data_IF_109826122864
#
_entry.id   IF_109826122864
#
_cell.length_a   1.000
_cell.length_b   1.000
_cell.length_c   1.000
_cell.angle_alpha   90.00
_cell.angle_beta   90.00
_cell.angle_gamma   90.00
#
_symmetry.space_group_name_H-M   'P 1'
#
loop_
_entity.id
_entity.type
_entity.pdbx_description
1 polymer ?
#
# COMPACT_ATOMS: atom_id res chain seq x y z
N UNK A 1 20.23 -16.86 40.69
CA UNK A 1 20.45 -15.83 39.50
C UNK A 1 20.23 -16.24 38.30
N UNK A 2 18.37 -16.20 38.07
CA UNK A 2 18.14 -16.47 36.68
C UNK A 2 16.50 -15.49 36.21
N UNK A 3 16.32 -14.11 36.31
CA UNK A 3 15.41 -13.84 36.33
C UNK A 3 15.35 -12.30 35.28
N UNK A 4 16.86 -11.70 34.44
CA UNK A 4 16.72 -10.92 33.97
C UNK A 4 17.15 -10.55 32.01
N UNK A 5 16.32 -11.68 31.43
CA UNK A 5 16.65 -12.19 30.28
C UNK A 5 15.01 -12.07 29.43
N UNK A 6 13.90 -11.64 29.91
CA UNK A 6 12.39 -11.42 29.51
C UNK A 6 11.94 -10.14 30.20
N UNK A 7 12.53 -9.11 29.22
CA UNK A 7 11.70 -7.67 29.49
C UNK A 7 11.73 -7.13 27.91
N UNK A 8 10.74 -7.82 27.19
CA UNK A 8 10.57 -7.05 26.00
C UNK A 8 10.72 -5.85 26.57
N UNK A 9 11.58 -4.70 25.54
CA UNK A 9 11.26 -3.49 25.52
C UNK A 9 9.93 -2.99 24.66
N UNK A 10 8.99 -2.79 25.67
CA UNK A 10 7.97 -2.17 25.08
C UNK A 10 8.15 -0.49 24.87
N UNK A 11 9.28 0.51 24.82
CA UNK A 11 9.53 1.37 24.49
C UNK A 11 9.25 1.99 23.33
N UNK A 12 8.50 2.72 23.06
CA UNK A 12 8.21 3.09 21.56
C UNK A 12 9.89 3.67 21.30
N UNK A 13 9.99 3.84 20.07
CA UNK A 13 11.60 3.96 19.27
C UNK A 13 11.10 5.61 19.61
N UNK A 14 12.64 6.00 20.35
CA UNK A 14 13.11 7.52 20.55
C UNK A 14 13.24 8.06 19.34
N UNK A 15 12.86 9.04 19.11
CA UNK A 15 12.52 10.34 18.01
C UNK A 15 11.28 10.68 17.22
N UNK A 16 10.99 11.97 16.92
CA UNK A 16 9.92 11.96 16.34
C UNK A 16 10.20 11.43 14.61
N UNK A 17 9.22 11.52 13.71
CA UNK A 17 8.98 11.18 12.87
C UNK A 17 9.24 12.72 11.60
N UNK A 18 10.61 12.48 11.31
CA UNK A 18 10.98 13.56 10.30
C UNK A 18 10.17 13.16 9.10
N UNK A 19 9.07 14.10 8.49
CA UNK A 19 8.38 13.66 7.22
C UNK A 19 9.39 13.23 5.74
N UNK A 20 9.46 13.14 5.34
CA UNK A 20 9.90 13.52 3.65
C UNK A 20 8.92 14.33 3.06
N UNK A 21 9.89 15.22 2.26
CA UNK A 21 9.02 16.19 1.48
C UNK A 21 8.41 15.79 0.38
N UNK A 22 7.41 16.34 0.12
CA UNK A 22 6.15 16.52 -0.91
C UNK A 22 7.13 16.17 -2.25
N UNK A 23 7.29 15.54 -3.09
CA UNK A 23 7.42 15.88 -4.38
C UNK A 23 6.93 17.13 -5.30
N UNK A 24 7.26 17.43 -6.49
CA UNK A 24 6.80 18.35 -6.73
C UNK A 24 6.10 18.13 -8.04
N UNK A 25 6.74 16.93 -8.83
CA UNK A 25 6.27 16.48 -10.34
C UNK A 25 6.33 15.13 -10.32
N UNK A 26 5.58 14.49 -10.78
CA UNK A 26 5.35 12.87 -10.66
C UNK A 26 6.85 11.96 -11.09
N UNK A 27 7.13 11.58 -10.59
CA UNK A 27 8.22 10.32 -11.32
C UNK A 27 9.43 10.58 -10.58
N UNK A 28 9.41 11.92 -10.07
CA UNK A 28 10.53 12.53 -9.71
C UNK A 28 11.35 12.09 -8.28
N UNK A 29 10.52 11.39 -7.24
CA UNK A 29 10.64 10.64 -6.05
C UNK A 29 10.02 9.68 -6.36
N UNK A 30 10.47 8.14 -5.93
CA UNK A 30 10.06 6.94 -6.29
C UNK A 30 10.36 6.09 -4.81
N UNK A 31 9.11 5.10 -4.39
CA UNK A 31 9.65 4.32 -3.40
C UNK A 31 9.87 2.83 -4.20
N UNK A 32 10.58 1.76 -3.54
CA UNK A 32 10.94 0.61 -3.81
C UNK A 32 10.80 -0.17 -2.66
N UNK A 33 10.02 -1.46 -2.90
CA UNK A 33 9.52 -2.09 -1.78
C UNK A 33 9.54 -3.56 -2.39
N UNK A 34 9.77 -4.85 -1.59
CA UNK A 34 9.44 -6.33 -2.39
C UNK A 34 8.08 -7.04 -0.93
N UNK A 35 7.61 -7.56 -2.54
CA UNK A 35 6.06 -8.20 -1.24
C UNK A 35 6.73 -9.63 -1.86
N UNK A 36 7.16 -9.91 -0.78
CA UNK A 36 7.63 -11.64 -0.65
C UNK A 36 6.59 -12.58 -0.18
N UNK A 37 7.23 -14.03 0.23
CA UNK A 37 6.52 -14.90 0.90
C UNK A 37 4.87 -15.92 0.64
N UNK A 38 5.10 -14.91 -1.37
CA UNK A 38 4.02 -15.61 -2.08
C UNK A 38 4.46 -17.20 -2.36
N UNK A 39 2.76 -17.52 -2.59
CA UNK A 39 3.08 -18.92 -3.09
C UNK A 39 3.89 -18.81 -4.52
N UNK A 40 4.16 -20.13 -5.55
CA UNK A 40 4.88 -19.57 -6.32
C UNK A 40 3.51 -19.95 -7.02
N UNK A 41 3.98 -19.04 -8.48
CA UNK A 41 2.82 -18.81 -9.60
C UNK A 41 3.75 -18.32 -10.88
N UNK A 42 3.33 -20.13 -11.83
CA UNK A 42 4.33 -19.93 -12.98
C UNK A 42 5.80 -19.96 -12.57
N UNK A 43 6.71 -19.13 -12.75
CA UNK A 43 7.57 -18.52 -12.51
C UNK A 43 8.02 -17.67 -10.86
N UNK A 44 6.95 -17.22 -10.86
CA UNK A 44 7.64 -16.36 -10.19
C UNK A 44 6.83 -16.45 -8.60
N UNK A 45 7.77 -15.97 -7.73
CA UNK A 45 7.55 -15.78 -6.46
C UNK A 45 7.63 -14.47 -5.12
N UNK A 46 8.10 -13.69 -5.65
CA UNK A 46 7.88 -12.06 -5.43
C UNK A 46 7.74 -11.14 -6.51
N UNK A 47 7.25 -9.49 -5.52
CA UNK A 47 6.77 -8.46 -6.83
C UNK A 47 7.68 -7.80 -6.36
N UNK A 48 7.99 -6.81 -7.25
CA UNK A 48 8.43 -5.54 -6.94
C UNK A 48 8.22 -4.53 -7.32
N UNK A 49 7.50 -3.90 -5.93
CA UNK A 49 6.44 -2.60 -6.01
C UNK A 49 7.32 -1.02 -6.15
N UNK A 50 6.83 -0.53 -7.11
CA UNK A 50 7.43 0.59 -6.84
C UNK A 50 6.34 1.74 -7.32
N UNK A 51 6.60 2.87 -6.59
CA UNK A 51 5.62 3.46 -6.14
C UNK A 51 6.12 5.14 -6.92
N UNK A 52 5.44 6.10 -7.42
CA UNK A 52 5.37 7.41 -7.09
C UNK A 52 4.85 8.23 -6.39
N UNK A 53 5.99 8.94 -5.42
CA UNK A 53 5.63 9.52 -4.00
C UNK A 53 4.20 10.72 -4.22
N UNK A 54 4.67 11.14 -5.64
CA UNK A 54 3.33 12.51 -5.08
C UNK A 54 2.34 11.63 -5.24
N UNK A 55 1.59 11.00 -6.49
CA UNK A 55 0.68 10.89 -7.18
C UNK A 55 0.31 9.14 -6.65
N UNK A 56 1.05 8.71 -6.26
CA UNK A 56 0.85 6.82 -5.52
C UNK A 56 0.52 5.96 -6.73
N UNK A 57 0.70 6.09 -8.06
CA UNK A 57 0.93 5.74 -9.24
C UNK A 57 2.21 4.56 -9.00
N UNK A 58 1.72 3.05 -9.20
CA UNK A 58 2.75 2.40 -8.92
C UNK A 58 2.50 1.08 -9.83
N UNK A 59 3.69 0.62 -10.48
CA UNK A 59 3.81 -0.80 -11.23
C UNK A 59 4.16 -1.76 -10.24
N UNK A 60 3.95 -3.18 -10.13
CA UNK A 60 4.07 -4.51 -9.65
C UNK A 60 4.73 -5.24 -10.69
N UNK A 61 5.81 -5.26 -10.75
CA UNK A 61 6.58 -5.87 -11.50
C UNK A 61 7.14 -7.61 -10.68
N UNK A 62 6.34 -8.82 -11.31
CA UNK A 62 6.58 -9.96 -11.11
C UNK A 62 8.21 -10.76 -11.19
N UNK A 63 8.87 -11.07 -10.00
CA UNK A 63 10.09 -11.65 -10.22
C UNK A 63 10.52 -13.00 -9.91
N UNK A 64 11.11 -13.75 -10.26
CA UNK A 64 10.99 -15.38 -10.02
C UNK A 64 12.54 -15.29 -9.06
N UNK A 65 12.27 -16.26 -7.90
CA UNK A 65 13.67 -16.39 -7.05
C UNK A 65 14.17 -17.73 -7.33
N UNK A 66 15.72 -17.61 -7.49
CA UNK A 66 16.64 -16.20 -6.37
C UNK A 66 16.75 -15.80 -7.34
N UNK A 67 16.66 -14.23 -7.30
CA UNK A 67 16.96 -13.04 -8.61
C UNK A 67 18.26 -12.27 -8.03
N UNK A 68 18.88 -12.07 -8.99
CA UNK A 68 20.16 -11.01 -8.71
C UNK A 68 20.02 -9.17 -8.73
N UNK A 69 21.03 -8.36 -7.77
CA UNK A 69 20.88 -7.16 -8.12
C UNK A 69 20.21 -6.88 -9.94
N UNK A 70 21.28 -7.11 -10.25
CA UNK A 70 21.57 -6.92 -11.87
C UNK A 70 20.23 -7.16 -12.44
N UNK A 71 19.31 -8.32 -12.19
CA UNK A 71 18.26 -8.74 -12.66
C UNK A 71 17.40 -7.84 -12.51
N UNK A 72 17.27 -7.12 -10.80
CA UNK A 72 16.32 -6.10 -10.57
C UNK A 72 16.38 -5.01 -11.05
N UNK A 73 17.53 -4.64 -11.78
CA UNK A 73 17.64 -3.55 -12.44
C UNK A 73 17.48 -3.68 -13.47
N UNK A 74 17.88 -4.36 -14.43
CA UNK A 74 17.10 -4.90 -15.82
C UNK A 74 15.49 -4.84 -15.72
N UNK A 75 14.88 -5.32 -14.48
CA UNK A 75 13.39 -5.26 -14.56
C UNK A 75 13.23 -3.69 -14.66
N UNK A 76 13.58 -3.17 -13.52
CA UNK A 76 13.18 -1.61 -13.68
C UNK A 76 13.47 -0.47 -14.53
N UNK A 77 14.64 -0.80 -15.66
CA UNK A 77 14.79 -0.82 -16.65
C UNK A 77 14.10 -0.52 -17.82
N UNK A 78 13.45 -1.83 -17.40
CA UNK A 78 12.28 -2.10 -18.49
C UNK A 78 11.12 -2.08 -18.42
N UNK A 79 10.24 -2.10 -17.29
CA UNK A 79 9.13 -1.35 -16.57
C UNK A 79 8.91 0.03 -16.26
N UNK A 80 10.22 0.56 -15.90
CA UNK A 80 10.27 1.71 -15.23
C UNK A 80 10.79 3.03 -15.66
N UNK A 81 12.13 2.44 -16.24
CA UNK A 81 12.91 3.80 -16.78
C UNK A 81 12.36 4.24 -18.09
N UNK A 82 11.78 3.18 -18.67
CA UNK A 82 11.26 3.41 -20.28
C UNK A 82 9.83 4.43 -20.43
N UNK A 83 9.09 4.29 -19.30
CA UNK A 83 8.03 4.71 -19.19
C UNK A 83 8.26 6.55 -18.43
N UNK A 84 8.98 6.50 -17.27
CA UNK A 84 9.27 7.77 -16.61
C UNK A 84 10.67 8.28 -16.21
N UNK A 85 12.20 7.66 -16.76
CA UNK A 85 13.04 7.93 -16.99
C UNK A 85 13.71 7.92 -15.68
N UNK A 86 14.79 8.50 -15.11
CA UNK A 86 15.43 8.07 -13.90
C UNK A 86 15.00 9.28 -12.88
N UNK A 87 14.42 9.07 -11.75
CA UNK A 87 14.18 9.72 -10.86
C UNK A 87 15.52 10.48 -10.03
N UNK A 88 14.84 11.73 -9.73
CA UNK A 88 15.98 12.31 -8.55
C UNK A 88 16.15 11.45 -7.69
N UNK A 89 15.25 11.08 -6.69
CA UNK A 89 15.24 10.03 -5.63
C UNK A 89 14.72 9.23 -5.52
N UNK A 90 15.21 7.99 -4.43
CA UNK A 90 14.71 6.66 -4.35
C UNK A 90 15.02 6.07 -2.98
N UNK A 91 13.43 6.18 -2.42
CA UNK A 91 13.46 5.61 -0.75
C UNK A 91 12.92 4.30 -0.81
N UNK A 92 14.27 3.51 -0.29
CA UNK A 92 13.78 1.95 -0.45
C UNK A 92 14.32 1.58 1.26
N UNK A 93 13.55 0.34 1.60
CA UNK A 93 14.20 -0.39 2.80
C UNK A 93 15.79 -0.56 2.37
N UNK A 94 15.60 -1.86 4.20
CA UNK A 94 17.56 -1.80 3.63
C UNK A 94 17.49 -3.35 3.63
N UNK A 95 16.89 -3.68 2.18
CA UNK A 95 16.99 -5.31 1.53
C UNK A 95 18.64 -5.12 0.73
N UNK A 96 19.40 -6.26 0.93
CA UNK A 96 20.79 -6.35 0.49
C UNK A 96 20.88 -5.95 -1.33
N UNK A 97 19.55 -6.06 -2.25
CA UNK A 97 19.41 -5.92 -2.99
C UNK A 97 19.88 -4.42 -3.35
N UNK A 98 18.90 -3.61 -2.61
CA UNK A 98 19.05 -1.78 -2.30
C UNK A 98 20.16 -1.35 -2.40
N UNK A 99 20.95 -2.34 -1.13
CA UNK A 99 22.33 -1.94 -0.67
C UNK A 99 23.68 -2.24 -1.31
N UNK A 100 23.19 -2.76 -1.80
CA UNK A 100 24.55 -3.52 -3.31
C UNK A 100 25.15 -2.06 -3.58
N UNK A 101 26.35 -2.36 -4.17
CA UNK A 101 27.58 -1.53 -4.77
C UNK A 101 26.80 -1.10 -6.33
N UNK A 102 26.03 -2.11 -6.71
CA UNK A 102 25.51 -2.01 -8.24
C UNK A 102 24.80 -0.90 -8.15
N UNK A 103 23.63 -0.77 -7.48
CA UNK A 103 22.66 0.17 -7.27
C UNK A 103 23.01 1.56 -6.70
N UNK A 104 24.04 1.53 -5.76
CA UNK A 104 24.26 2.51 -5.66
C UNK A 104 25.03 2.88 -6.53
N UNK A 105 26.32 2.86 -7.37
CA UNK A 105 26.85 3.05 -8.47
C UNK A 105 26.02 3.64 -9.55
N UNK A 106 24.45 2.59 -10.00
CA UNK A 106 24.16 2.54 -10.98
C UNK A 106 23.31 3.88 -11.01
N UNK A 107 22.57 4.19 -9.67
CA UNK A 107 21.82 5.81 -9.73
C UNK A 107 22.68 7.08 -9.07
N UNK A 108 23.99 6.68 -9.04
CA UNK A 108 25.34 7.63 -8.68
C UNK A 108 25.28 8.37 -10.05
N UNK A 109 25.55 7.06 -10.76
CA UNK A 109 26.01 7.85 -12.17
C UNK A 109 25.16 8.83 -12.88
N UNK A 110 23.62 7.77 -12.83
CA UNK A 110 22.50 8.61 -13.43
C UNK A 110 22.03 10.21 -12.49
N UNK A 111 22.24 10.24 -11.22
CA UNK A 111 22.38 11.86 -10.74
C UNK A 111 21.53 11.32 -9.81
N UNK A 112 20.81 10.21 -9.53
CA UNK A 112 19.88 9.92 -8.24
C UNK A 112 20.36 9.63 -6.86
N UNK A 113 19.65 10.57 -5.80
CA UNK A 113 20.16 10.17 -4.98
C UNK A 113 19.24 9.24 -3.87
N UNK A 114 19.72 7.85 -3.18
CA UNK A 114 19.23 6.53 -2.86
C UNK A 114 19.25 7.59 -1.16
N UNK A 115 17.92 7.25 -1.13
CA UNK A 115 17.85 7.83 0.49
C UNK A 115 17.20 6.30 1.38
N UNK A 116 17.99 5.77 2.57
CA UNK A 116 17.48 4.34 2.53
C UNK A 116 16.96 4.75 3.70
N UNK A 117 15.56 4.00 3.88
CA UNK A 117 14.71 4.20 5.21
C UNK A 117 15.99 4.11 7.06
N UNK A 118 15.20 4.20 7.54
CA UNK A 118 15.95 3.84 9.32
C UNK A 118 15.31 2.82 9.44
N UNK A 119 16.20 1.71 9.67
CA UNK A 119 15.99 0.53 10.34
C UNK A 119 15.31 0.42 11.65
N UNK A 120 14.81 2.28 12.50
CA UNK A 120 14.27 2.29 13.43
C UNK A 120 13.16 2.71 13.43
N UNK A 121 12.69 3.24 11.99
CA UNK A 121 11.62 3.97 11.56
C UNK A 121 11.29 4.05 10.43
N UNK A 122 10.27 2.49 9.97
CA UNK A 122 9.86 2.38 9.18
C UNK A 122 8.62 3.28 8.46
N UNK A 123 8.09 4.04 9.49
CA UNK A 123 7.08 5.25 9.17
C UNK A 123 7.46 6.05 7.91
N UNK A 124 8.74 6.24 7.85
CA UNK A 124 9.84 7.22 6.76
C UNK A 124 8.95 6.57 5.35
N UNK A 125 8.58 5.44 5.23
CA UNK A 125 8.13 4.99 4.02
C UNK A 125 6.61 4.19 3.97
N UNK A 126 5.72 4.63 5.01
CA UNK A 126 4.80 3.99 5.48
C UNK A 126 3.28 4.01 4.36
N UNK A 127 3.77 5.48 3.16
CA UNK A 127 3.23 5.10 1.63
C UNK A 127 3.00 3.77 0.93
N UNK A 128 4.10 3.12 1.15
CA UNK A 128 4.55 1.68 0.34
C UNK A 128 3.70 0.80 1.26
N UNK A 129 3.99 0.72 2.45
CA UNK A 129 3.38 -0.25 3.17
C UNK A 129 1.85 -0.45 3.10
N UNK A 130 1.31 1.17 2.75
CA UNK A 130 -0.50 1.29 2.38
C UNK A 130 -0.57 0.56 1.26
N UNK A 131 0.19 0.47 -0.07
CA UNK A 131 0.36 -0.02 -1.55
C UNK A 131 0.11 -1.45 -1.13
N UNK A 132 1.69 -1.97 -0.58
CA UNK A 132 1.63 -3.14 -0.44
C UNK A 132 0.56 -3.89 0.21
N UNK A 133 -0.22 -3.56 1.38
CA UNK A 133 -1.16 -4.23 1.93
C UNK A 133 -2.66 -4.13 1.03
N UNK A 134 -2.38 -2.96 0.10
CA UNK A 134 -3.95 -3.19 -0.72
C UNK A 134 -3.69 -3.97 -1.68
N UNK A 135 -2.16 -4.07 -2.20
CA UNK A 135 -2.29 -5.47 -3.47
C UNK A 135 -2.48 -6.53 -2.73
N UNK A 136 -2.12 -6.66 -1.64
CA UNK A 136 -2.11 -8.08 -1.30
C UNK A 136 -3.35 -8.62 -0.77
N UNK A 137 -4.58 -7.06 -0.72
CA UNK A 137 -5.64 -7.54 -0.16
C UNK A 137 -6.61 -7.45 -1.42
N UNK A 138 -5.49 -7.50 -2.65
CA UNK A 138 -6.88 -7.25 -4.51
C UNK A 138 -6.46 -8.49 -4.46
N UNK A 139 -4.46 -9.25 -4.62
CA UNK A 139 -4.44 -10.40 -5.14
C UNK A 139 -5.28 -11.39 -4.37
N UNK A 140 -5.27 -11.64 -2.90
CA UNK A 140 -6.24 -12.43 -2.18
C UNK A 140 -7.30 -12.68 -2.06
N UNK A 141 -8.10 -11.61 -2.69
CA UNK A 141 -9.45 -11.14 -2.99
C UNK A 141 -9.34 -11.72 -4.53
N UNK A 142 -8.59 -11.64 -5.69
CA UNK A 142 -8.89 -12.17 -7.03
C UNK A 142 -8.80 -13.73 -6.92
N UNK A 143 -7.43 -14.46 -6.03
CA UNK A 143 -7.03 -15.84 -5.83
C UNK A 143 -7.69 -16.70 -5.21
N UNK A 144 -8.56 -16.32 -3.99
CA UNK A 144 -8.87 -16.85 -3.13
C UNK A 144 -9.44 -18.26 -3.34
N UNK A 145 -9.62 -19.00 -4.38
CA UNK A 145 -10.04 -20.21 -5.42
C UNK A 145 -8.44 -20.59 -5.85
N UNK A 146 -7.48 -20.22 -6.15
CA UNK A 146 -6.15 -20.39 -6.78
C UNK A 146 -5.40 -19.50 -6.26
N UNK A 147 -4.95 -19.34 -5.03
CA UNK A 147 -3.38 -18.28 -4.63
C UNK A 147 -2.53 -18.81 -5.88
N UNK A 148 -2.26 -19.75 -6.36
CA UNK A 148 -0.81 -19.97 -7.58
C UNK A 148 -0.90 -19.25 -8.57
N UNK A 149 -2.22 -18.52 -8.93
CA UNK A 149 -2.26 -18.12 -9.91
C UNK A 149 -2.39 -16.28 -9.74
N UNK A 150 -1.87 -15.61 -8.47
CA UNK A 150 -1.64 -14.37 -8.49
C UNK A 150 -0.79 -13.63 -9.90
N UNK A 151 -0.02 -13.79 -10.43
CA UNK A 151 0.64 -13.11 -11.23
C UNK A 151 0.07 -13.04 -12.48
N UNK A 152 -0.95 -14.09 -12.72
CA UNK A 152 -1.77 -13.75 -14.32
C UNK A 152 -3.14 -12.51 -13.65
N UNK A 153 -3.37 -12.33 -12.32
CA UNK A 153 -4.02 -11.55 -12.30
C UNK A 153 -3.45 -10.00 -12.01
N UNK A 154 -2.33 -10.22 -11.64
CA UNK A 154 -1.44 -9.01 -11.40
C UNK A 154 -1.68 -7.59 -11.97
N UNK A 155 -1.98 -7.89 -13.85
CA UNK A 155 -2.23 -7.04 -14.59
C UNK A 155 -3.32 -6.16 -14.07
N UNK A 156 -4.29 -6.66 -13.72
CA UNK A 156 -5.82 -6.06 -13.47
C UNK A 156 -5.84 -5.74 -11.81
N UNK A 157 -4.99 -6.09 -11.20
CA UNK A 157 -4.75 -5.47 -9.39
C UNK A 157 -4.31 -4.02 -9.56
N UNK A 158 -2.99 -4.01 -10.66
CA UNK A 158 -2.26 -2.69 -11.29
C UNK A 158 -3.49 -1.99 -11.52
N UNK A 159 -4.21 -2.09 -12.55
CA UNK A 159 -5.53 -1.51 -13.29
C UNK A 159 -6.02 -0.53 -12.45
N UNK A 160 -7.04 -2.08 -11.11
CA UNK A 160 -8.01 -1.59 -10.22
C UNK A 160 -7.39 -0.40 -9.10
N UNK A 161 -5.77 -0.57 -8.53
CA UNK A 161 -5.19 0.00 -7.60
C UNK A 161 -5.20 1.21 -8.40
N UNK A 162 -4.51 1.44 -9.69
CA UNK A 162 -4.80 2.64 -9.90
C UNK A 162 -6.43 3.69 -10.43
N UNK A 163 -7.50 2.65 -10.48
CA UNK A 163 -8.81 3.50 -10.90
C UNK A 163 -9.84 3.43 -9.35
N UNK A 164 -8.95 3.46 -8.69
CA UNK A 164 -9.31 3.18 -7.34
C UNK A 164 -9.19 5.02 -6.46
N UNK A 165 -10.39 5.19 -5.77
CA UNK A 165 -10.10 6.56 -5.24
C UNK A 165 -9.35 6.21 -3.74
N UNK A 166 -7.94 7.34 -3.77
CA UNK A 166 -7.27 7.23 -2.67
C UNK A 166 -7.49 8.25 -1.95
N UNK A 167 -8.03 7.90 -0.47
CA UNK A 167 -8.88 8.70 0.50
C UNK A 167 -7.83 10.07 0.80
N UNK A 168 -6.00 9.91 0.88
CA UNK A 168 -5.38 10.96 0.83
C UNK A 168 -4.67 11.68 -0.24
N UNK A 169 -5.13 11.53 -1.31
CA UNK A 169 -5.13 12.03 -2.51
C UNK A 169 -6.16 13.04 -3.00
N UNK A 170 -7.38 12.39 -2.64
CA UNK A 170 -8.90 12.90 -2.66
C UNK A 170 -8.94 12.50 -4.41
N UNK A 171 -8.34 11.76 -5.30
CA UNK A 171 -8.58 11.04 -6.45
C UNK A 171 -7.99 10.18 -6.62
N UNK A 172 -8.22 9.22 -7.78
CA UNK A 172 -7.31 8.09 -8.57
C UNK A 172 -6.05 8.26 -8.38
N UNK A 173 -4.92 7.53 -8.40
CA UNK A 173 -3.43 7.81 -8.62
C UNK A 173 -3.29 7.71 -10.20
N UNK A 174 -4.44 7.36 -10.95
CA UNK A 174 -4.22 7.33 -12.47
C UNK A 174 -4.54 8.91 -13.23
N UNK A 175 -5.59 9.76 -12.35
CA UNK A 175 -6.09 11.10 -12.59
C UNK A 175 -5.38 12.04 -11.81
N UNK A 176 -4.36 11.52 -11.11
CA UNK A 176 -3.16 12.02 -10.10
C UNK A 176 -2.25 12.35 -10.90
N UNK A 177 -2.31 11.30 -11.94
CA UNK A 177 -0.55 11.42 -12.98
C UNK A 177 -1.28 11.45 -14.58
N UNK A 178 -2.45 11.54 -14.67
CA UNK A 178 -2.46 11.40 -16.27
C UNK A 178 -3.72 13.51 -15.95
N UNK A 179 -4.31 13.63 -14.98
CA UNK A 179 -5.28 15.05 -15.30
C UNK A 179 -6.93 14.42 -15.23
N UNK A 180 -6.96 13.64 -15.87
CA UNK A 180 -8.19 13.07 -15.92
C UNK A 180 -8.56 11.55 -15.86
N UNK A 181 -9.93 11.59 -15.55
CA UNK A 181 -10.29 10.21 -14.82
C UNK A 181 -10.22 9.11 -15.88
N UNK A 182 -9.90 7.45 -15.11
CA UNK A 182 -9.68 6.39 -15.99
C UNK A 182 -11.00 5.85 -16.90
N UNK A 183 -10.60 5.69 -18.09
CA UNK A 183 -11.93 5.02 -18.83
C UNK A 183 -12.18 3.82 -18.00
N UNK A 184 -13.45 3.89 -17.78
CA UNK A 184 -14.59 2.89 -17.17
C UNK A 184 -14.37 1.53 -18.19
N UNK A 185 -13.70 0.18 -17.58
CA UNK A 185 -14.49 -0.58 -18.88
C UNK A 185 -15.74 -0.94 -18.73
N UNK A 186 -15.93 -0.93 -19.94
CA UNK A 186 -17.58 -1.20 -20.02
C UNK A 186 -17.66 -2.78 -20.01
N UNK A 187 -18.90 -3.03 -19.03
CA UNK A 187 -19.35 -4.21 -19.24
C UNK A 187 -19.82 -5.22 -20.69
N UNK A 188 -19.10 -6.42 -20.87
CA UNK A 188 -19.30 -7.58 -21.51
C UNK A 188 -20.45 -7.63 -21.91
N UNK A 189 -21.26 -8.05 -22.97
CA UNK A 189 -22.13 -8.67 -23.64
C UNK A 189 -21.75 -9.85 -24.26
N UNK A 190 -22.31 -11.35 -23.84
CA UNK A 190 -21.89 -12.63 -24.28
C UNK A 190 -21.92 -12.24 -26.06
N UNK A 191 -21.29 -12.83 -27.15
CA UNK A 191 -22.22 -12.99 -28.47
C UNK A 191 -21.54 -11.55 -29.14
N UNK A 192 -21.53 -10.61 -28.78
CA UNK A 192 -21.21 -8.88 -29.63
C UNK A 192 -20.03 -9.06 -30.38
N UNK A 193 -18.83 -9.67 -30.24
CA UNK A 193 -17.48 -10.14 -30.92
C UNK A 193 -17.55 -11.26 -31.79
N UNK A 194 -17.27 -11.05 -33.36
CA UNK A 194 -17.62 -12.03 -34.34
C UNK A 194 -16.15 -12.75 -33.79
N UNK A 195 -14.94 -12.25 -32.97
CA UNK A 195 -14.28 -13.05 -33.02
C UNK A 195 -14.05 -14.01 -31.59
N UNK A 196 -14.16 -15.65 -31.65
CA UNK A 196 -14.44 -16.45 -31.19
C UNK A 196 -13.44 -16.59 -29.32
N UNK A 197 -12.20 -15.79 -29.94
CA UNK A 197 -10.84 -15.76 -29.40
C UNK A 197 -11.31 -14.23 -28.10
N UNK A 198 -11.34 -13.93 -29.02
CA UNK A 198 -11.71 -12.30 -28.04
C UNK A 198 -12.56 -12.44 -26.95
N UNK A 199 -14.33 -12.83 -28.07
CA UNK A 199 -14.85 -13.29 -26.69
C UNK A 199 -14.40 -13.98 -25.35
N UNK A 200 -14.23 -15.05 -25.30
CA UNK A 200 -13.62 -15.57 -24.28
C UNK A 200 -12.96 -15.16 -23.92
N UNK A 201 -11.98 -13.77 -24.46
CA UNK A 201 -11.29 -13.26 -23.23
C UNK A 201 -11.74 -12.37 -22.56
N UNK A 202 -13.06 -11.62 -23.31
CA UNK A 202 -14.01 -10.84 -22.55
C UNK A 202 -14.77 -11.26 -21.61
N UNK A 203 -15.32 -12.43 -21.76
CA UNK A 203 -16.14 -13.19 -20.70
C UNK A 203 -15.09 -13.50 -19.80
N UNK A 204 -14.47 -14.02 -19.79
CA UNK A 204 -13.13 -14.32 -18.84
C UNK A 204 -12.96 -13.23 -17.62
N UNK A 205 -12.60 -12.15 -18.40
CA UNK A 205 -12.56 -10.63 -17.64
C UNK A 205 -13.74 -10.27 -16.64
N UNK A 206 -14.81 -10.64 -17.38
CA UNK A 206 -15.90 -10.33 -16.95
C UNK A 206 -16.66 -10.70 -15.40
N UNK A 207 -16.53 -12.43 -15.66
CA UNK A 207 -16.35 -13.06 -14.73
C UNK A 207 -15.40 -12.92 -13.28
N UNK A 208 -14.48 -12.51 -13.92
CA UNK A 208 -13.10 -12.51 -12.83
C UNK A 208 -13.58 -11.05 -12.04
N UNK A 209 -14.42 -9.93 -13.15
CA UNK A 209 -14.58 -8.96 -12.35
C UNK A 209 -16.04 -8.95 -11.12
N UNK A 210 -17.00 -10.01 -11.32
CA UNK A 210 -18.15 -9.91 -10.61
C UNK A 210 -17.59 -10.61 -9.43
N UNK A 211 -16.68 -12.04 -9.79
CA UNK A 211 -16.25 -12.56 -8.31
C UNK A 211 -15.41 -11.95 -7.65
N UNK A 212 -14.37 -10.56 -8.02
CA UNK A 212 -13.68 -9.90 -7.54
C UNK A 212 -15.24 -8.63 -6.66
N UNK A 213 -15.71 -8.85 -7.16
CA UNK A 213 -16.74 -7.97 -6.29
C UNK A 213 -17.76 -8.38 -5.47
N UNK A 214 -17.75 -9.76 -5.52
CA UNK A 214 -18.27 -10.84 -4.85
C UNK A 214 -17.42 -11.06 -3.64
N UNK A 215 -16.09 -11.30 -3.77
CA UNK A 215 -14.98 -11.59 -2.65
C UNK A 215 -15.09 -10.23 -1.58
N UNK A 216 -14.87 -8.95 -2.33
CA UNK A 216 -14.52 -7.91 -1.54
C UNK A 216 -15.85 -7.83 -0.36
N UNK A 217 -17.00 -7.62 -1.22
CA UNK A 217 -18.22 -7.65 -0.44
C UNK A 217 -18.26 -8.21 0.70
N UNK A 218 -17.86 -9.07 1.03
CA UNK A 218 -17.99 -10.44 1.69
C UNK A 218 -16.19 -10.19 2.75
N UNK A 219 -15.02 -10.03 2.28
CA UNK A 219 -14.28 -9.26 2.73
C UNK A 219 -14.72 -7.71 3.81
N UNK A 220 -15.27 -7.09 3.40
CA UNK A 220 -15.87 -5.90 3.66
C UNK A 220 -16.93 -6.01 5.24
N UNK A 221 -17.51 -6.64 4.64
CA UNK A 221 -18.81 -7.73 5.69
C UNK A 221 -17.70 -8.27 7.26
N UNK A 222 -17.07 -9.05 6.88
CA UNK A 222 -15.79 -9.84 7.50
C UNK A 222 -15.31 -8.48 8.35
N UNK A 223 -14.71 -7.68 7.75
CA UNK A 223 -14.20 -6.67 8.29
C UNK A 223 -14.71 -5.95 9.67
N UNK A 224 -16.06 -5.34 9.03
CA UNK A 224 -16.95 -4.66 9.53
C UNK A 224 -17.73 -5.39 10.67
N UNK A 225 -18.00 -6.64 11.12
CA UNK A 225 -18.33 -7.70 11.92
C UNK A 225 -17.28 -7.50 13.15
N UNK A 226 -15.92 -7.36 12.68
CA UNK A 226 -14.86 -7.96 13.53
C UNK A 226 -14.27 -6.41 14.10
N UNK A 227 -14.63 -5.51 13.70
CA UNK A 227 -14.58 -3.45 13.92
C UNK A 227 -15.46 -3.93 15.28
N UNK A 228 -16.71 -4.47 14.81
CA UNK A 228 -18.12 -3.62 15.60
C UNK A 228 -18.05 -4.98 16.64
N UNK A 229 -17.53 -6.02 16.61
CA UNK A 229 -17.65 -7.10 17.32
C UNK A 229 -17.81 -6.40 19.17
N UNK A 230 -16.58 -5.47 19.78
CA UNK A 230 -16.66 -4.61 20.80
C UNK A 230 -17.51 -3.53 21.02
N UNK A 231 -18.00 -3.07 19.57
CA UNK A 231 -18.81 -1.76 19.57
C UNK A 231 -20.03 -1.61 20.30
N UNK A 232 -20.77 -0.73 20.83
CA UNK A 232 -21.92 -0.59 20.88
C UNK A 232 -22.43 0.73 20.85
N UNK A 233 -23.51 0.19 19.87
CA UNK A 233 -24.19 1.41 18.99
C UNK A 233 -24.85 2.10 20.40
N UNK A 234 -24.29 3.57 20.69
CA UNK A 234 -24.79 4.47 21.20
C UNK A 234 -25.23 5.70 20.76
N UNK A 235 -26.77 6.16 20.78
CA UNK A 235 -27.61 7.05 20.14
C UNK A 235 -27.33 7.78 21.46
N UNK A 236 -27.08 9.54 21.34
CA UNK A 236 -26.99 10.52 22.21
C UNK A 236 -27.82 11.39 21.87
N UNK A 237 -28.84 12.06 22.52
CA UNK A 237 -29.64 12.73 23.04
C UNK A 237 -29.36 14.16 22.98
N UNK A 238 -29.80 15.57 22.30
CA UNK A 238 -29.11 17.04 22.82
C UNK A 238 -29.43 16.98 23.87
N UNK A 239 -28.50 17.06 25.03
CA UNK A 239 -28.70 17.54 26.65
C UNK A 239 -28.09 16.50 27.43
N UNK A 240 -27.58 15.53 27.05
CA UNK A 240 -26.94 14.22 27.60
C UNK A 240 -25.62 14.07 27.95
N UNK A 241 -24.72 14.26 28.73
CA UNK A 241 -23.93 14.24 29.33
C UNK A 241 -23.04 12.97 29.09
N UNK A 242 -21.83 13.19 28.46
CA UNK A 242 -20.73 12.65 27.73
C UNK A 242 -19.55 12.77 28.06
N UNK A 243 -18.92 11.58 28.38
CA UNK A 243 -17.47 11.49 28.83
C UNK A 243 -16.90 10.86 27.27
N UNK A 244 -15.40 11.95 27.02
CA UNK A 244 -14.94 11.95 25.18
C UNK A 244 -13.85 10.93 25.91
N UNK A 245 -13.58 9.81 25.01
CA UNK A 245 -11.95 9.26 25.16
C UNK A 245 -11.18 10.01 24.14
N UNK A 246 -10.27 10.75 24.01
CA UNK A 246 -9.62 11.06 23.53
C UNK A 246 -8.29 10.53 23.06
N UNK A 247 -7.58 10.56 21.67
CA UNK A 247 -6.72 9.64 21.50
C UNK A 247 -5.63 11.05 21.38
N UNK A 248 -5.18 10.87 22.70
CA UNK A 248 -4.05 12.35 22.70
C UNK A 248 -2.79 12.38 21.49
N UNK A 249 -2.77 11.32 21.16
CA UNK A 249 -1.65 11.26 20.03
C UNK A 249 -2.02 11.66 18.65
N UNK A 250 -3.50 11.73 18.60
CA UNK A 250 -4.01 12.22 16.91
C UNK A 250 -4.70 13.73 17.34
N UNK A 251 -4.49 14.54 18.25
CA UNK A 251 -4.67 15.96 18.71
C UNK A 251 -3.54 16.62 18.92
N UNK A 252 -2.75 17.58 18.11
CA UNK A 252 -1.55 18.08 18.14
C UNK A 252 -1.82 19.28 18.93
N UNK A 253 -3.13 20.01 19.22
CA UNK A 253 -3.74 20.70 20.16
C UNK A 253 -3.89 20.20 21.82
N UNK A 254 -3.67 19.27 21.93
CA UNK A 254 -3.86 18.87 23.71
C UNK A 254 -2.89 17.69 23.84
N UNK A 255 -1.66 17.52 22.83
CA UNK A 255 -0.50 17.34 23.24
C UNK A 255 0.29 18.05 24.35
N UNK A 256 -0.49 17.44 25.55
CA UNK A 256 0.38 18.28 26.34
C UNK A 256 1.23 17.47 27.49
N UNK A 257 2.36 17.39 27.40
CA UNK A 257 3.27 16.96 28.62
C UNK A 257 3.49 15.36 29.12
N UNK A 258 3.99 14.69 28.23
CA UNK A 258 3.82 13.36 29.41
C UNK A 258 3.45 12.43 29.52
N UNK A 259 3.68 11.14 28.58
CA UNK A 259 3.05 10.42 28.26
C UNK A 259 3.15 9.33 29.75
N UNK A 260 2.04 9.71 30.55
CA UNK A 260 1.97 9.30 32.02
C UNK A 260 1.11 7.91 32.10
N UNK A 261 1.10 6.85 32.40
CA UNK A 261 0.81 5.70 32.28
C UNK A 261 -0.53 5.85 33.36
N UNK A 262 -0.82 6.71 34.29
CA UNK A 262 -1.64 7.23 35.03
C UNK A 262 -2.57 8.61 34.30
N UNK A 263 -2.35 9.37 33.33
CA UNK A 263 -3.08 10.17 32.45
C UNK A 263 -4.51 9.67 32.52
N UNK A 264 -5.11 10.77 32.79
CA UNK A 264 -6.89 10.16 32.31
C UNK A 264 -7.48 9.92 30.96
N UNK A 265 -7.93 8.91 30.71
CA UNK A 265 -7.81 8.30 29.44
C UNK A 265 -9.60 8.82 29.20
N UNK A 266 -10.39 9.54 29.98
CA UNK A 266 -11.53 10.33 29.13
C UNK A 266 -11.63 11.45 29.93
N UNK A 267 -12.22 12.38 29.20
CA UNK A 267 -12.37 13.83 29.17
C UNK A 267 -13.71 14.20 29.80
N UNK A 268 -14.47 15.04 30.56
CA UNK A 268 -15.56 15.44 30.65
C UNK A 268 -15.97 16.13 32.30
N UNK A 269 -17.42 15.88 32.46
CA UNK A 269 -18.46 15.00 31.42
C UNK A 269 -18.71 16.63 30.89
N UNK A 270 -19.12 16.56 29.11
CA UNK A 270 -19.50 17.47 28.41
C UNK A 270 -21.17 16.89 28.17
N UNK A 271 -22.09 18.25 27.64
CA UNK A 271 -23.25 17.96 27.47
C UNK A 271 -23.10 17.98 25.62
N UNK A 272 -23.82 17.18 25.56
CA UNK A 272 -24.13 16.81 23.78
C UNK A 272 -24.83 18.30 22.98
N UNK A 273 -24.71 18.68 22.35
CA UNK A 273 -25.40 20.15 21.55
C UNK A 273 -26.30 19.67 20.81
#
# INVERSE_FOLDING_TARGET
>A
MCALRIKSETSAPIGLLQPLEIPTTPWTDVSLDFVEGLLKSQRYEVILVVVDRLTKYSHFVPISHPYSTTKVASLYMHYIFKLHCMPASIVSDRDATFTSLFWSELFRMQGTNLAMSTAYLPQSDGQTEIVNRSLEQYLRAFTSDSPHRWAECLPLAEFWFHSNFHPNLKLTPFEALYGFPPHTLQSYVLGITRVAALDALLCQREAILVTLRANLAVAQEKMKIQADKHKQDRSFEVGDWVYLRLQLYRQRTLAYKGKWKLSPRFFGPFQVL
#
